data_IF_767716807351
#
_entry.id   IF_767716807351
#
_cell.length_a   1.000
_cell.length_b   1.000
_cell.length_c   1.000
_cell.angle_alpha   90.00
_cell.angle_beta   90.00
_cell.angle_gamma   90.00
#
_symmetry.space_group_name_H-M   'P 1'
#
loop_
_entity.id
_entity.type
_entity.pdbx_description
1 polymer ?
#
# COMPACT_ATOMS: atom_id res chain seq x y z
N UNK A 1 -36.55 -10.66 21.60
CA UNK A 1 -35.94 -10.33 20.74
C UNK A 1 -35.82 -12.09 20.69
N UNK A 2 -36.26 -12.84 19.28
CA UNK A 2 -36.72 -13.51 18.78
C UNK A 2 -35.53 -14.37 18.46
N UNK A 3 -35.37 -15.53 18.74
CA UNK A 3 -33.92 -16.60 18.17
C UNK A 3 -33.86 -16.56 16.66
N UNK A 4 -34.99 -16.14 15.97
CA UNK A 4 -34.81 -16.36 14.43
C UNK A 4 -34.18 -15.05 14.53
N UNK A 5 -34.59 -13.55 14.78
CA UNK A 5 -33.88 -12.64 14.83
C UNK A 5 -32.32 -12.25 15.37
N UNK A 6 -31.94 -12.95 15.98
CA UNK A 6 -30.17 -13.60 16.54
C UNK A 6 -29.76 -14.37 15.52
N UNK A 7 -30.04 -15.16 14.93
CA UNK A 7 -29.96 -16.12 13.99
C UNK A 7 -29.81 -15.57 12.62
N UNK A 8 -30.50 -15.04 11.98
CA UNK A 8 -30.43 -14.06 10.80
C UNK A 8 -28.99 -12.96 10.74
N UNK A 9 -29.48 -12.20 12.29
CA UNK A 9 -28.37 -10.98 11.97
C UNK A 9 -26.89 -11.93 12.56
N UNK A 10 -26.46 -13.07 13.14
CA UNK A 10 -25.65 -13.84 13.63
C UNK A 10 -25.09 -14.00 11.58
N UNK A 11 -26.13 -14.84 10.76
CA UNK A 11 -26.01 -14.72 9.61
C UNK A 11 -25.27 -13.66 8.51
N UNK A 12 -26.00 -13.02 8.67
CA UNK A 12 -25.18 -11.73 8.26
C UNK A 12 -24.13 -11.45 8.62
N UNK A 13 -23.54 -11.26 9.92
CA UNK A 13 -22.27 -11.07 10.33
C UNK A 13 -21.10 -11.92 9.89
N UNK A 14 -21.51 -13.65 9.85
CA UNK A 14 -20.73 -14.35 9.47
C UNK A 14 -20.62 -13.73 8.22
N UNK A 15 -21.86 -13.78 6.88
CA UNK A 15 -21.22 -13.63 5.47
C UNK A 15 -20.56 -12.03 5.23
N UNK A 16 -21.00 -11.09 6.29
CA UNK A 16 -19.83 -10.35 6.02
C UNK A 16 -18.35 -10.85 6.72
N UNK A 17 -18.23 -11.19 7.49
CA UNK A 17 -16.67 -11.33 7.66
C UNK A 17 -16.31 -12.63 6.40
N UNK A 18 -16.99 -13.36 6.03
CA UNK A 18 -16.67 -14.17 4.84
C UNK A 18 -16.30 -13.43 3.69
N UNK A 19 -16.80 -12.66 3.63
CA UNK A 19 -16.88 -11.50 2.18
C UNK A 19 -15.72 -10.38 2.57
N UNK A 20 -15.62 -10.04 3.64
CA UNK A 20 -14.00 -9.45 4.07
C UNK A 20 -13.13 -10.29 3.94
N UNK A 21 -13.33 -11.31 4.49
CA UNK A 21 -12.14 -12.40 4.63
C UNK A 21 -11.40 -12.31 2.97
N UNK A 22 -12.54 -12.79 2.02
CA UNK A 22 -12.20 -13.46 0.98
C UNK A 22 -11.43 -11.83 0.21
N UNK A 23 -11.83 -10.65 0.10
CA UNK A 23 -10.89 -9.90 -0.35
C UNK A 23 -10.26 -9.21 0.30
N UNK A 24 -9.56 -9.16 1.87
CA UNK A 24 -8.36 -9.55 2.35
C UNK A 24 -7.07 -10.41 1.61
N UNK A 25 -7.34 -11.46 1.39
CA UNK A 25 -6.96 -12.72 1.00
C UNK A 25 -6.71 -12.44 -0.73
N UNK A 26 -6.82 -11.37 -1.25
CA UNK A 26 -6.66 -10.79 -2.51
C UNK A 26 -5.41 -9.83 -2.19
N UNK A 27 -5.14 -9.41 -1.16
CA UNK A 27 -3.61 -8.32 -0.90
C UNK A 27 -2.63 -8.50 -0.01
N UNK A 28 -2.60 -9.51 -0.16
CA UNK A 28 -1.24 -10.28 0.56
C UNK A 28 0.03 -10.05 -0.49
N UNK A 29 -0.33 -9.96 -1.51
CA UNK A 29 0.86 -10.13 -2.70
C UNK A 29 1.49 -8.97 -3.16
N UNK A 30 0.29 -7.35 -2.91
CA UNK A 30 0.82 -6.38 -3.24
C UNK A 30 1.37 -6.12 -1.87
N UNK A 31 1.04 -6.52 -1.08
CA UNK A 31 1.38 -5.78 0.05
C UNK A 31 2.43 -6.21 0.41
N UNK A 32 3.32 -7.69 0.20
CA UNK A 32 4.29 -8.11 0.62
C UNK A 32 5.57 -7.49 -0.91
N UNK A 33 5.13 -7.60 -1.74
CA UNK A 33 5.94 -7.08 -2.81
C UNK A 33 6.33 -5.38 -2.27
N UNK A 34 5.12 -4.35 -2.10
CA UNK A 34 5.38 -3.21 -2.20
C UNK A 34 6.38 -3.05 -0.56
N UNK A 35 5.90 -3.63 -0.07
CA UNK A 35 7.07 -3.82 1.16
C UNK A 35 8.31 -4.11 1.19
N UNK A 36 8.26 -5.53 0.18
CA UNK A 36 9.86 -5.73 0.20
C UNK A 36 10.54 -4.67 -0.99
N UNK A 37 10.12 -3.74 -2.21
CA UNK A 37 10.50 -3.06 -2.84
C UNK A 37 10.69 -1.74 -1.84
N UNK A 38 9.71 -1.39 -0.73
CA UNK A 38 10.25 -0.13 0.03
C UNK A 38 11.52 -0.75 0.95
N UNK A 39 11.15 -1.78 1.42
CA UNK A 39 12.50 -1.83 2.15
C UNK A 39 14.15 -1.92 1.17
N UNK A 40 14.21 -2.49 0.23
CA UNK A 40 15.06 -2.20 -0.74
C UNK A 40 15.45 -0.62 -1.03
N UNK A 41 14.37 0.20 -0.70
CA UNK A 41 14.67 1.58 -1.45
C UNK A 41 15.33 1.93 -0.52
N UNK A 42 15.08 1.77 1.16
CA UNK A 42 16.23 2.13 1.82
C UNK A 42 17.61 1.88 2.00
N UNK A 43 17.33 0.51 1.35
CA UNK A 43 18.92 -0.20 1.62
C UNK A 43 19.95 0.84 -0.12
N UNK A 44 18.83 1.16 -0.83
CA UNK A 44 19.28 1.64 -2.05
C UNK A 44 19.61 3.52 -1.46
N UNK A 45 19.03 4.15 -0.77
CA UNK A 45 19.57 5.15 -0.29
C UNK A 45 21.10 5.37 0.50
N UNK A 46 21.17 4.26 1.64
CA UNK A 46 22.14 4.15 2.67
C UNK A 46 23.51 3.51 1.46
N UNK A 47 23.07 3.23 0.55
CA UNK A 47 24.42 2.37 -0.26
C UNK A 47 24.45 3.10 -1.53
N UNK A 48 23.68 3.80 -2.23
CA UNK A 48 24.14 4.40 -3.03
C UNK A 48 23.46 5.79 -3.16
N UNK A 49 23.13 6.49 -2.37
CA UNK A 49 22.83 7.64 -2.35
C UNK A 49 20.77 8.24 -2.69
N UNK A 50 20.52 9.02 -2.28
CA UNK A 50 18.93 9.45 -2.66
C UNK A 50 19.15 9.44 -4.38
N UNK A 51 19.89 10.22 -4.87
CA UNK A 51 19.77 10.29 -6.54
C UNK A 51 19.04 8.89 -7.06
N UNK A 52 19.61 7.82 -6.67
CA UNK A 52 19.81 6.59 -7.07
C UNK A 52 18.12 6.20 -7.03
N UNK A 53 17.13 6.82 -6.27
CA UNK A 53 15.71 6.29 -5.59
C UNK A 53 15.15 6.63 -6.82
N UNK A 54 15.44 7.51 -7.33
CA UNK A 54 14.36 7.91 -8.65
C UNK A 54 14.37 6.74 -9.78
N UNK A 55 15.65 6.24 -10.40
CA UNK A 55 16.15 5.03 -10.92
C UNK A 55 15.51 3.84 -11.05
N UNK A 56 15.80 3.67 -9.36
CA UNK A 56 15.32 2.06 -8.84
C UNK A 56 13.54 2.40 -8.85
N UNK A 57 13.15 3.48 -8.78
CA UNK A 57 11.63 3.20 -8.66
C UNK A 57 11.10 3.00 -10.21
N UNK A 58 11.65 3.73 -11.16
CA UNK A 58 11.54 4.18 -12.51
C UNK A 58 10.88 3.00 -13.10
N UNK A 59 12.45 1.63 -12.55
CA UNK A 59 12.19 0.52 -12.80
C UNK A 59 10.96 -0.55 -11.96
N UNK A 60 11.36 -0.63 -10.91
CA UNK A 60 10.81 -0.92 -9.63
C UNK A 60 9.56 -0.72 -9.85
N UNK A 61 8.55 0.30 -10.01
CA UNK A 61 7.34 0.94 -9.99
C UNK A 61 6.46 -0.07 -11.22
N UNK A 62 6.95 0.12 -12.17
CA UNK A 62 6.39 -0.70 -13.78
C UNK A 62 6.98 -1.82 -13.32
N UNK A 63 7.83 -2.75 -13.05
CA UNK A 63 7.98 -4.13 -12.70
C UNK A 63 6.81 -4.82 -11.63
N UNK A 64 6.80 -3.91 -10.52
CA UNK A 64 6.03 -4.32 -9.72
C UNK A 64 4.55 -3.92 -9.77
N UNK A 65 4.09 -3.20 -10.44
CA UNK A 65 2.84 -2.97 -11.06
C UNK A 65 2.25 -4.42 -12.10
N UNK A 66 3.62 -4.60 -13.18
CA UNK A 66 3.17 -5.64 -13.96
C UNK A 66 3.03 -6.88 -13.23
N UNK A 67 3.85 -6.98 -12.21
CA UNK A 67 3.59 -8.25 -10.87
C UNK A 67 2.44 -8.16 -10.28
N UNK A 68 1.76 -7.20 -10.34
CA UNK A 68 0.55 -7.26 -9.21
C UNK A 68 -0.29 -7.61 -10.34
N UNK A 69 -0.32 -7.16 -11.42
CA UNK A 69 -1.39 -7.20 -12.33
C UNK A 69 -1.67 -8.60 -13.06
N UNK A 70 -0.11 -9.45 -13.51
CA UNK A 70 -0.05 -10.79 -13.80
C UNK A 70 -0.86 -11.38 -12.72
N UNK A 71 -0.44 -11.55 -11.44
CA UNK A 71 -1.27 -12.21 -10.08
C UNK A 71 -2.45 -11.76 -10.11
N UNK A 72 -3.16 -10.96 -10.32
CA UNK A 72 -4.50 -10.63 -9.99
C UNK A 72 -5.37 -11.06 -11.28
N UNK A 73 -4.73 -11.04 -12.41
CA UNK A 73 -5.47 -11.53 -13.98
C UNK A 73 -5.02 -13.10 -13.47
N UNK A 74 -4.14 -13.82 -13.10
CA UNK A 74 -3.89 -15.02 -13.10
C UNK A 74 -5.33 -15.70 -11.68
N UNK A 75 -5.20 -14.82 -10.94
CA UNK A 75 -6.40 -15.23 -9.56
C UNK A 75 -7.95 -15.14 -10.49
N UNK A 76 -8.33 -13.77 -10.97
CA UNK A 76 -9.36 -13.57 -11.80
C UNK A 76 -9.91 -14.85 -12.68
N UNK A 77 -8.71 -15.37 -13.37
CA UNK A 77 -9.05 -16.68 -14.18
C UNK A 77 -9.72 -17.48 -13.40
N UNK A 78 -9.48 -17.82 -12.27
CA UNK A 78 -9.14 -18.84 -10.92
C UNK A 78 -10.26 -18.89 -10.54
N UNK A 79 -10.97 -18.00 -10.16
CA UNK A 79 -12.02 -17.84 -9.59
C UNK A 79 -13.40 -17.21 -10.36
N UNK A 80 -13.03 -16.62 -11.75
CA UNK A 80 -14.77 -16.41 -12.58
C UNK A 80 -15.19 -15.09 -12.10
N UNK A 81 -14.85 -14.19 -11.14
CA UNK A 81 -15.14 -12.97 -10.79
C UNK A 81 -14.63 -12.22 -11.24
N UNK A 82 -14.99 -11.20 -12.48
CA UNK A 82 -14.08 -10.23 -12.73
C UNK A 82 -14.67 -9.13 -12.04
N UNK A 83 -13.77 -8.50 -11.06
CA UNK A 83 -14.20 -6.92 -10.05
C UNK A 83 -14.34 -5.76 -11.18
N UNK A 84 -15.33 -4.51 -11.16
CA UNK A 84 -14.95 -3.52 -11.46
C UNK A 84 -13.33 -2.82 -11.73
N UNK A 85 -12.64 -2.67 -12.42
CA UNK A 85 -11.06 -2.31 -12.25
C UNK A 85 -10.71 -1.04 -12.23
N UNK A 86 -11.20 -0.16 -12.60
CA UNK A 86 -11.25 0.99 -13.22
C UNK A 86 -10.39 2.08 -12.49
N UNK A 87 -11.52 1.98 -11.08
CA UNK A 87 -11.46 2.61 -9.82
C UNK A 87 -9.93 2.45 -9.66
N UNK A 88 -9.91 1.16 -9.59
CA UNK A 88 -8.65 0.76 -8.67
C UNK A 88 -7.15 1.03 -9.48
N UNK A 89 -7.01 0.90 -11.21
CA UNK A 89 -6.25 0.92 -11.91
C UNK A 89 -5.69 2.29 -11.66
N UNK A 90 -6.93 3.12 -11.98
CA UNK A 90 -6.97 4.64 -11.60
C UNK A 90 -6.24 5.52 -10.48
N UNK A 91 -6.16 4.92 -9.44
CA UNK A 91 -5.98 4.99 -7.79
C UNK A 91 -4.47 4.70 -8.13
N UNK A 92 -3.77 3.58 -8.49
CA UNK A 92 -2.67 2.98 -8.70
C UNK A 92 -2.00 3.62 -9.42
N UNK A 93 -2.50 3.86 -11.01
CA UNK A 93 -1.54 5.00 -11.68
C UNK A 93 -1.29 6.27 -11.09
N UNK A 94 -2.32 6.87 -10.55
CA UNK A 94 -2.24 8.09 -9.37
C UNK A 94 -1.15 7.88 -8.41
N UNK A 95 -1.27 7.12 -8.19
CA UNK A 95 -0.23 7.01 -6.50
C UNK A 95 1.15 6.98 -7.33
N UNK A 96 1.63 5.71 -8.20
CA UNK A 96 3.02 6.35 -8.86
C UNK A 96 3.20 7.43 -9.64
N UNK A 97 2.37 8.06 -9.98
CA UNK A 97 2.38 8.86 -11.30
C UNK A 97 3.28 10.24 -10.57
N UNK A 98 2.03 10.25 -8.82
CA UNK A 98 2.07 11.47 -7.78
C UNK A 98 3.71 10.88 -7.60
N UNK A 99 4.13 9.87 -6.51
CA UNK A 99 5.21 9.02 -6.25
C UNK A 99 6.60 10.09 -6.88
N UNK A 100 6.65 9.57 -8.28
CA UNK A 100 7.49 9.55 -9.31
C UNK A 100 7.67 11.43 -9.28
N UNK A 101 6.77 11.98 -9.36
CA UNK A 101 6.43 13.49 -9.85
C UNK A 101 6.91 14.47 -8.42
N UNK A 102 6.56 13.87 -7.48
CA UNK A 102 6.89 14.85 -5.93
C UNK A 102 8.35 14.50 -5.85
N UNK A 103 8.56 12.79 -5.70
CA UNK A 103 10.51 12.80 -5.66
C UNK A 103 11.34 13.44 -6.69
N UNK A 104 11.07 13.06 -8.31
CA UNK A 104 11.78 13.42 -8.98
C UNK A 104 11.31 15.27 -9.42
N UNK A 105 10.55 15.58 -8.88
CA UNK A 105 9.96 16.81 -8.95
C UNK A 105 10.63 17.69 -7.53
N UNK A 106 10.58 17.00 -6.65
CA UNK A 106 11.64 18.13 -5.36
C UNK A 106 13.20 17.95 -5.64
N UNK A 107 13.12 17.05 -6.02
CA UNK A 107 15.01 16.75 -6.51
C UNK A 107 15.17 17.37 -7.46
N UNK A 108 14.70 17.72 -8.62
CA UNK A 108 14.53 18.66 -9.82
C UNK A 108 14.60 20.62 -9.56
N UNK A 109 13.60 20.36 -8.67
CA UNK A 109 13.80 21.89 -7.86
C UNK A 109 14.62 22.43 -6.56
N UNK A 110 15.22 21.18 -6.46
CA UNK A 110 16.04 21.57 -4.99
C UNK A 110 15.40 21.61 -3.87
N UNK A 111 14.36 20.91 -3.56
CA UNK A 111 13.43 20.83 -2.71
C UNK A 111 13.33 19.62 -1.86
N UNK A 112 14.22 19.66 -1.01
CA UNK A 112 14.65 18.12 -0.38
C UNK A 112 13.74 17.50 0.59
N UNK A 113 12.93 18.30 1.79
CA UNK A 113 11.49 18.01 1.94
C UNK A 113 10.15 17.57 0.99
N UNK A 114 10.06 17.92 -0.14
CA UNK A 114 9.28 17.54 -0.73
C UNK A 114 9.64 16.13 -1.56
N UNK A 115 10.62 16.05 -1.82
CA UNK A 115 11.32 14.76 -2.09
C UNK A 115 11.49 13.30 -1.21
N UNK A 116 11.49 14.13 -0.01
CA UNK A 116 11.55 13.07 1.30
C UNK A 116 10.42 12.83 1.62
N UNK A 117 9.13 13.99 1.42
CA UNK A 117 8.21 13.60 2.46
C UNK A 117 6.75 13.74 1.53
N UNK A 118 7.14 13.74 0.10
CA UNK A 118 5.67 13.93 -0.86
C UNK A 118 5.88 12.64 -0.60
N UNK A 119 6.27 11.30 -1.40
CA UNK A 119 6.07 10.07 -1.77
C UNK A 119 5.16 9.46 -0.35
N UNK A 120 5.59 9.64 0.80
CA UNK A 120 4.73 8.64 1.59
C UNK A 120 3.87 9.68 1.84
N UNK A 121 3.50 10.33 1.65
CA UNK A 121 1.92 11.36 1.78
C UNK A 121 1.26 10.67 0.46
N UNK A 122 1.60 10.57 -0.62
CA UNK A 122 1.32 10.50 -1.77
C UNK A 122 0.35 8.79 -1.82
N UNK A 123 1.10 8.07 -1.43
CA UNK A 123 1.09 6.63 -0.83
C UNK A 123 -0.44 6.96 0.49
N UNK A 124 -0.28 7.32 1.00
CA UNK A 124 -1.14 7.40 2.23
C UNK A 124 -2.38 8.37 1.27
N UNK A 125 -2.26 9.21 0.66
CA UNK A 125 -3.64 9.41 0.26
C UNK A 125 -4.25 8.18 -1.04
N UNK A 126 -3.58 7.86 -1.65
CA UNK A 126 -3.66 6.47 -2.60
C UNK A 126 -4.34 5.58 -1.66
N UNK A 127 -4.40 5.21 -0.36
CA UNK A 127 -4.81 4.38 0.33
C UNK A 127 -6.10 4.88 0.72
N UNK A 128 -6.02 6.16 1.39
CA UNK A 128 -7.19 6.75 1.51
C UNK A 128 -8.33 6.78 0.52
N UNK A 129 -7.86 6.60 -1.00
CA UNK A 129 -8.78 6.71 -1.67
C UNK A 129 -9.38 4.89 -2.08
N UNK A 130 -8.54 4.11 -1.71
CA UNK A 130 -8.77 2.66 -1.33
C UNK A 130 -9.84 2.12 -0.34
N UNK A 131 -9.23 3.27 0.44
CA UNK A 131 -10.73 2.84 1.82
C UNK A 131 -11.87 3.29 1.64
N UNK A 132 -11.98 4.52 0.72
CA UNK A 132 -13.50 4.80 0.17
C UNK A 132 -13.90 3.90 -1.44
N UNK A 133 -13.40 3.33 -2.01
CA UNK A 133 -13.50 2.64 -2.62
C UNK A 133 -14.18 1.59 -2.29
N UNK A 134 -13.37 0.75 -1.23
CA UNK A 134 -13.80 -0.54 -0.51
C UNK A 134 -15.04 -0.33 0.52
N UNK A 135 -14.94 1.08 1.17
CA UNK A 135 -15.69 1.85 2.58
C UNK A 135 -15.26 0.75 3.76
N UNK A 136 -14.34 0.98 3.71
CA UNK A 136 -13.29 0.34 4.92
C UNK A 136 -12.61 1.22 5.70
N UNK A 137 -13.26 1.08 7.12
CA UNK A 137 -12.88 1.90 8.42
C UNK A 137 -11.38 1.28 8.53
N UNK A 138 -10.83 0.61 8.43
CA UNK A 138 -9.89 -0.36 8.83
C UNK A 138 -8.42 -0.19 7.73
N UNK A 139 -8.73 0.34 6.49
CA UNK A 139 -7.78 0.13 5.76
C UNK A 139 -7.71 2.14 5.83
N UNK A 140 -9.15 3.03 6.37
CA UNK A 140 -8.79 4.30 6.30
C UNK A 140 -7.70 4.62 7.72
N UNK A 141 -8.09 4.14 8.67
CA UNK A 141 -7.34 4.11 10.08
C UNK A 141 -5.84 3.61 9.54
N UNK A 142 -5.93 2.76 9.09
CA UNK A 142 -4.12 2.38 8.82
C UNK A 142 -3.41 3.50 7.51
N UNK A 143 -4.37 4.27 6.71
CA UNK A 143 -4.16 5.19 5.65
C UNK A 143 -3.74 6.37 6.83
N UNK A 144 -4.44 6.90 7.40
CA UNK A 144 -3.87 8.01 8.72
C UNK A 144 -3.22 7.78 9.34
N UNK A 145 -2.56 6.17 9.92
CA UNK A 145 -1.44 5.89 10.66
C UNK A 145 -0.04 6.56 9.74
N UNK A 146 -0.04 5.84 9.22
CA UNK A 146 0.51 5.87 7.70
C UNK A 146 0.88 7.39 7.33
N UNK A 147 -0.05 8.22 7.13
CA UNK A 147 0.08 9.80 6.91
C UNK A 147 0.42 10.41 8.05
N UNK A 148 0.52 10.10 9.34
CA UNK A 148 0.89 10.70 10.71
C UNK A 148 2.23 10.87 10.62
N UNK A 149 2.91 9.11 9.87
CA UNK A 149 4.77 9.35 10.04
C UNK A 149 5.34 10.56 9.49
N UNK A 150 4.88 10.81 8.17
CA UNK A 150 5.78 11.80 7.47
C UNK A 150 5.37 12.95 7.86
N UNK A 151 4.02 13.30 8.35
CA UNK A 151 3.42 14.55 8.81
C UNK A 151 4.56 14.75 10.02
N UNK A 152 4.42 13.97 10.78
CA UNK A 152 5.33 14.34 12.57
C UNK A 152 7.20 14.08 11.96
N UNK A 153 7.14 13.89 11.05
CA UNK A 153 8.96 13.87 10.96
C UNK A 153 9.16 15.22 9.92
N UNK A 154 8.38 16.00 9.37
CA UNK A 154 8.59 16.78 8.70
C UNK A 154 8.13 18.32 9.63
N UNK A 155 7.21 18.08 10.68
CA UNK A 155 7.11 18.97 11.76
C UNK A 155 8.21 19.10 12.92
N UNK A 156 8.88 18.09 13.05
CA UNK A 156 9.83 17.81 13.74
C UNK A 156 11.48 18.14 13.04
N UNK A 157 11.35 18.81 11.84
CA UNK A 157 12.25 18.92 11.26
C UNK A 157 13.52 17.97 11.31
N UNK A 158 12.99 16.94 10.89
CA UNK A 158 13.87 15.80 11.07
C UNK A 158 14.23 15.84 9.50
N UNK A 159 15.59 15.80 9.51
CA UNK A 159 16.57 15.64 8.21
C UNK A 159 15.89 14.64 6.73
N UNK A 160 16.03 15.53 5.94
CA UNK A 160 15.14 14.74 5.13
C UNK A 160 16.01 12.88 4.36
N UNK A 161 17.31 13.06 4.52
CA UNK A 161 17.65 11.59 4.40
C UNK A 161 16.94 10.92 5.40
N UNK A 162 17.21 11.08 6.77
CA UNK A 162 16.81 9.90 8.01
C UNK A 162 15.29 10.09 7.97
N UNK A 163 14.30 10.96 7.55
CA UNK A 163 13.19 10.86 6.96
C UNK A 163 12.49 10.07 5.79
N UNK A 164 13.32 9.89 5.28
CA UNK A 164 13.11 9.17 3.59
C UNK A 164 13.39 7.60 4.40
N UNK A 165 14.25 7.39 4.74
CA UNK A 165 15.06 6.28 5.54
C UNK A 165 13.71 5.43 6.40
N UNK A 166 13.60 5.96 7.31
CA UNK A 166 12.68 6.11 8.72
C UNK A 166 11.34 5.61 7.79
N UNK A 167 10.65 6.43 7.30
CA UNK A 167 9.38 6.61 6.37
C UNK A 167 9.09 5.23 5.77
N UNK A 168 10.49 4.87 4.86
CA UNK A 168 10.62 3.60 3.90
C UNK A 168 10.79 2.22 4.47
N UNK A 169 11.33 2.06 6.10
CA UNK A 169 11.84 1.27 6.64
C UNK A 169 10.45 0.83 7.28
N UNK A 170 9.66 2.17 7.62
CA UNK A 170 8.42 1.91 8.26
C UNK A 170 7.09 1.29 7.64
N UNK A 171 6.86 1.68 6.35
CA UNK A 171 5.90 1.44 5.11
C UNK A 171 6.53 0.20 4.83
N UNK A 172 7.60 -0.07 4.97
CA UNK A 172 7.92 -1.56 4.25
C UNK A 172 7.67 -2.40 5.02
N UNK A 173 8.29 -2.43 6.87
CA UNK A 173 8.16 -3.33 7.31
C UNK A 173 6.37 -3.80 7.71
N UNK A 174 5.50 -2.63 8.11
CA UNK A 174 4.59 -2.43 8.26
C UNK A 174 3.44 -3.44 6.99
N UNK A 175 3.78 -3.14 5.71
CA UNK A 175 3.31 -3.65 4.63
C UNK A 175 3.77 -5.44 4.41
N UNK A 176 5.04 -5.22 4.52
CA UNK A 176 5.72 -6.89 4.70
C UNK A 176 5.08 -7.52 5.37
N UNK A 177 4.90 -7.10 7.02
CA UNK A 177 4.48 -8.42 8.08
C UNK A 177 3.17 -8.26 7.55
N UNK A 178 2.19 -6.98 7.78
CA UNK A 178 0.87 -7.41 7.32
C UNK A 178 0.72 -8.26 5.71
N UNK A 179 1.09 -7.93 5.15
CA UNK A 179 1.02 -8.92 3.75
C UNK A 179 1.97 -10.17 4.37
N UNK A 180 2.48 -10.92 4.72
CA UNK A 180 2.90 -12.05 5.21
C UNK A 180 2.32 -12.86 6.37
N UNK A 181 1.61 -11.79 6.87
CA UNK A 181 0.55 -12.76 8.35
C UNK A 181 -0.76 -13.00 7.41
N UNK A 182 -1.12 -11.79 6.40
CA UNK A 182 -2.17 -12.24 5.39
C UNK A 182 -1.84 -13.55 4.53
N UNK A 183 -0.83 -14.06 4.47
CA UNK A 183 -0.45 -14.97 3.18
C UNK A 183 -0.63 -16.30 3.66
N UNK A 184 0.18 -16.38 5.57
CA UNK A 184 0.43 -17.38 5.87
C UNK A 184 -1.08 -18.22 6.45
N UNK A 185 -2.26 -17.19 6.34
CA UNK A 185 -3.54 -17.53 6.68
C UNK A 185 -4.24 -17.85 5.47
N UNK A 186 -4.05 -17.94 4.47
CA UNK A 186 -4.47 -17.95 2.97
C UNK A 186 -3.87 -19.64 3.09
N UNK A 187 -2.99 -20.04 3.35
CA UNK A 187 -1.93 -21.35 3.08
C UNK A 187 -2.41 -22.01 4.15
N UNK A 188 -3.08 -22.21 5.51
CA UNK A 188 -3.27 -22.64 6.29
C UNK A 188 -5.21 -23.52 6.01
N UNK A 189 -5.78 -22.86 4.74
CA UNK A 189 -7.42 -23.11 4.47
C UNK A 189 -7.08 -23.90 3.49
N UNK A 190 -6.47 -25.00 2.86
CA UNK A 190 -5.70 -26.12 1.80
C UNK A 190 -5.64 -27.22 2.98
#
# INVERSE_FOLDING_TARGET
MDAHEAASTLQDVEAHRRQARSDLQGMWFPLVLFGALTLVSAVVVVTAGPDWLGLFWLVAGPAGGAAIAVHSVRRERRRGVRRPAAGYVVTAVAIVAGCLLLGSGGAALDVPELSAFGPPVVVAAGLFAFAALERSASLAAMAGVLLALPAALFALGVEPLLGTVVSAVAYGAVSLVGGLVYGLADGSSR
#
